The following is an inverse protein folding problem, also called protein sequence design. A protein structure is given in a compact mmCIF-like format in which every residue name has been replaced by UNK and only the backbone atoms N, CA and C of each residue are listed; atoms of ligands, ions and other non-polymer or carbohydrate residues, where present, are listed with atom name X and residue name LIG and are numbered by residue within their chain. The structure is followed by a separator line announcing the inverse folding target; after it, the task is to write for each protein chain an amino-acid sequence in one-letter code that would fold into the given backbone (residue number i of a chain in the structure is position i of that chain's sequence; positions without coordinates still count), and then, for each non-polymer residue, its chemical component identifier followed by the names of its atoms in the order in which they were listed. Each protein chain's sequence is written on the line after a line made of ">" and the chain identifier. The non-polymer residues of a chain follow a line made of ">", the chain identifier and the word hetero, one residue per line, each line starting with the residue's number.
data_IF_383196254183
#
_entry.id   IF_383196254183
#
_cell.length_a   1.000
_cell.length_b   1.000
_cell.length_c   1.000
_cell.angle_alpha   90.00
_cell.angle_beta   90.00
_cell.angle_gamma   90.00
#
_symmetry.space_group_name_H-M   'P 1'
#
loop_
_entity.id
_entity.type
_entity.pdbx_description
1 polymer ?
#
# COMPACT_ATOMS: atom_id res chain seq x y z
N UNK A 1 11.69 -8.98 -49.21
CA UNK A 1 10.79 -7.90 -48.39
C UNK A 1 9.67 -8.30 -47.76
N UNK A 2 9.19 -8.26 -46.44
CA UNK A 2 8.28 -8.50 -46.02
C UNK A 2 7.58 -7.08 -46.05
N UNK A 3 5.96 -7.38 -46.14
CA UNK A 3 5.42 -6.63 -46.58
C UNK A 3 4.56 -6.13 -44.90
N UNK A 4 4.56 -5.21 -44.87
CA UNK A 4 3.23 -4.38 -43.83
C UNK A 4 1.75 -4.80 -44.19
N UNK A 5 1.44 -5.21 -43.33
CA UNK A 5 -0.65 -5.14 -43.16
C UNK A 5 -0.93 -4.10 -42.86
N UNK A 6 -1.57 -3.47 -43.33
CA UNK A 6 -2.67 -1.95 -42.86
C UNK A 6 -4.09 -2.94 -42.99
N UNK A 7 -4.62 -2.15 -42.04
CA UNK A 7 -5.96 -2.47 -42.18
C UNK A 7 -6.78 -0.89 -41.77
N UNK A 8 -7.53 -0.36 -42.47
CA UNK A 8 -8.18 1.04 -42.81
C UNK A 8 -7.15 2.16 -42.78
N UNK A 9 -5.88 2.08 -43.16
CA UNK A 9 -4.90 2.67 -43.34
C UNK A 9 -3.89 2.75 -44.02
N UNK A 10 -4.19 3.58 -45.14
CA UNK A 10 -2.82 3.92 -46.14
C UNK A 10 -1.85 4.00 -46.20
N UNK A 11 -0.81 4.83 -44.52
CA UNK A 11 0.10 4.87 -44.10
C UNK A 11 0.17 4.04 -42.78
N UNK A 12 0.68 2.77 -42.77
CA UNK A 12 1.07 2.18 -41.60
C UNK A 12 2.13 2.56 -41.09
N UNK A 13 2.05 2.32 -39.72
CA UNK A 13 3.51 2.60 -38.84
C UNK A 13 4.52 1.84 -39.63
N UNK A 14 5.63 2.75 -39.91
CA UNK A 14 6.74 1.67 -40.68
C UNK A 14 7.71 0.67 -39.49
N UNK A 15 7.37 0.74 -38.23
CA UNK A 15 7.84 -0.17 -36.87
C UNK A 15 6.78 -0.88 -36.52
N UNK A 16 5.88 -1.25 -37.67
CA UNK A 16 4.31 -2.23 -37.38
C UNK A 16 4.42 -3.25 -38.46
N UNK A 17 4.40 -4.46 -38.39
CA UNK A 17 3.78 -5.41 -39.04
C UNK A 17 2.40 -5.55 -39.36
N UNK A 18 1.81 -4.96 -38.16
CA UNK A 18 0.28 -4.98 -38.23
C UNK A 18 0.29 -3.86 -37.72
N UNK A 19 -0.78 -2.87 -38.29
CA UNK A 19 -1.09 -1.26 -38.37
C UNK A 19 -2.86 -1.73 -38.56
N UNK A 20 -3.62 -1.08 -37.31
CA UNK A 20 -5.08 -1.37 -37.60
C UNK A 20 -5.59 0.01 -37.33
N UNK A 21 -6.55 1.15 -37.72
CA UNK A 21 -7.07 2.21 -37.56
C UNK A 21 -8.35 2.35 -37.55
N UNK A 22 -9.19 2.58 -36.15
CA UNK A 22 -9.87 2.89 -36.09
C UNK A 22 -10.64 3.24 -34.84
N UNK A 23 -11.74 4.08 -35.11
CA UNK A 23 -12.67 5.03 -34.20
C UNK A 23 -13.66 4.59 -33.34
N UNK A 24 -14.33 3.04 -34.10
CA UNK A 24 -15.49 3.10 -33.73
C UNK A 24 -15.49 1.19 -33.85
N UNK A 25 -14.46 0.28 -33.86
CA UNK A 25 -14.18 -1.11 -34.06
C UNK A 25 -12.93 -1.17 -33.26
N UNK A 26 -13.17 -2.68 -32.79
CA UNK A 26 -11.93 -3.05 -32.22
C UNK A 26 -11.94 -4.25 -33.29
N UNK A 27 -10.62 -4.94 -32.65
CA UNK A 27 -9.96 -6.28 -32.62
C UNK A 27 -10.49 -7.61 -32.27
N UNK A 28 -11.00 -8.39 -33.14
CA UNK A 28 -11.87 -9.72 -32.65
C UNK A 28 -10.84 -10.45 -32.92
N UNK A 29 -10.39 -11.21 -31.53
CA UNK A 29 -9.22 -11.94 -31.92
C UNK A 29 -9.97 -13.47 -31.67
N UNK A 30 -9.64 -14.62 -32.21
CA UNK A 30 -9.82 -16.03 -31.96
C UNK A 30 -10.63 -16.04 -30.54
N UNK A 31 -12.08 -16.52 -30.18
CA UNK A 31 -12.95 -16.76 -29.37
C UNK A 31 -12.98 -18.23 -29.27
N UNK A 32 -12.63 -18.70 -27.85
CA UNK A 32 -12.25 -20.50 -27.40
C UNK A 32 -13.06 -20.77 -26.03
N UNK A 33 -13.74 -22.03 -26.00
CA UNK A 33 -14.19 -22.58 -24.78
C UNK A 33 -12.74 -23.00 -24.16
N UNK A 34 -13.00 -23.00 -23.33
CA UNK A 34 -12.05 -24.37 -22.63
C UNK A 34 -11.71 -25.57 -23.49
N UNK A 35 -13.01 -26.21 -23.37
CA UNK A 35 -12.91 -26.98 -25.06
C UNK A 35 -12.19 -26.98 -25.87
N UNK A 36 -13.08 -26.03 -26.82
CA UNK A 36 -12.41 -25.56 -27.86
C UNK A 36 -10.78 -25.72 -27.80
N UNK A 37 -10.41 -25.09 -26.79
CA UNK A 37 -9.21 -24.33 -26.66
C UNK A 37 -7.82 -25.25 -26.50
N UNK A 38 -8.51 -26.33 -25.58
CA UNK A 38 -7.82 -27.76 -25.37
C UNK A 38 -8.04 -28.79 -26.70
N UNK A 39 -8.73 -29.01 -27.15
CA UNK A 39 -9.38 -29.75 -28.18
C UNK A 39 -8.75 -29.58 -29.60
N UNK A 40 -8.51 -28.15 -30.12
CA UNK A 40 -7.83 -27.72 -31.32
C UNK A 40 -6.40 -26.93 -31.21
N UNK A 41 -5.85 -26.51 -29.85
CA UNK A 41 -4.93 -26.23 -29.73
C UNK A 41 -3.81 -26.43 -28.92
N UNK A 42 -3.76 -26.96 -27.54
CA UNK A 42 -3.28 -27.50 -26.81
C UNK A 42 -4.16 -27.81 -25.39
N UNK A 43 -4.24 -28.68 -24.31
CA UNK A 43 -4.75 -28.50 -23.39
C UNK A 43 -3.97 -27.56 -22.24
N UNK A 44 -4.44 -27.54 -21.06
CA UNK A 44 -3.73 -26.22 -20.27
C UNK A 44 -3.62 -27.01 -18.84
N UNK A 45 -2.98 -28.56 -18.98
CA UNK A 45 -2.77 -29.37 -17.50
C UNK A 45 -0.91 -29.32 -17.94
N UNK A 46 -0.61 -28.73 -16.74
CA UNK A 46 1.20 -28.27 -16.42
C UNK A 46 1.76 -30.15 -16.07
N UNK A 47 0.74 -31.28 -15.74
CA UNK A 47 1.27 -32.61 -15.37
C UNK A 47 1.09 -33.37 -16.89
N UNK A 48 1.56 -32.43 -18.33
CA UNK A 48 0.71 -33.30 -19.62
C UNK A 48 2.28 -32.53 -20.38
N UNK A 49 3.08 -31.63 -20.06
CA UNK A 49 4.05 -31.23 -20.63
C UNK A 49 4.76 -32.15 -21.85
N UNK A 50 4.89 -31.90 -22.85
CA UNK A 50 4.00 -30.56 -23.69
C UNK A 50 2.73 -31.46 -23.62
N UNK A 51 1.43 -30.60 -23.54
CA UNK A 51 0.20 -30.34 -23.05
C UNK A 51 -0.48 -31.97 -23.68
N UNK A 52 -1.63 -32.43 -23.19
CA UNK A 52 -2.16 -33.74 -23.70
C UNK A 52 -3.27 -33.03 -24.83
N UNK A 53 -3.85 -33.92 -25.38
CA UNK A 53 -4.83 -33.41 -26.49
C UNK A 53 -3.74 -33.27 -28.24
N UNK A 54 -4.58 -32.59 -29.19
CA UNK A 54 -3.98 -32.73 -30.62
C UNK A 54 -2.68 -31.51 -30.15
N UNK A 55 -1.58 -31.96 -30.13
CA UNK A 55 -0.42 -30.71 -30.19
C UNK A 55 -0.67 -29.83 -31.19
N UNK A 56 -1.03 -28.83 -31.37
CA UNK A 56 -1.10 -28.01 -32.87
C UNK A 56 0.31 -27.88 -33.14
N UNK A 57 1.14 -28.39 -33.93
CA UNK A 57 2.49 -27.93 -34.40
C UNK A 57 3.07 -26.70 -34.84
N UNK A 58 1.83 -25.91 -34.66
CA UNK A 58 2.06 -24.61 -35.54
C UNK A 58 1.68 -23.48 -33.83
N UNK A 59 0.99 -24.13 -33.09
CA UNK A 59 0.83 -23.33 -31.85
C UNK A 59 2.33 -22.40 -31.79
N UNK A 60 2.43 -21.57 -31.73
CA UNK A 60 3.55 -20.97 -31.34
C UNK A 60 3.54 -19.83 -30.08
N UNK A 61 4.44 -19.59 -29.42
CA UNK A 61 4.64 -19.13 -27.75
C UNK A 61 3.95 -17.29 -28.69
N UNK A 62 2.90 -16.86 -27.53
CA UNK A 62 2.60 -15.61 -27.94
C UNK A 62 1.49 -15.45 -28.23
N UNK A 63 0.38 -16.65 -29.14
CA UNK A 63 -0.32 -16.98 -29.55
C UNK A 63 -1.13 -16.21 -28.52
N UNK A 64 -2.82 -15.49 -28.81
CA UNK A 64 -3.26 -14.88 -28.04
C UNK A 64 -4.38 -15.20 -28.71
N UNK A 65 -5.37 -15.68 -27.66
CA UNK A 65 -6.82 -15.91 -27.91
C UNK A 65 -8.02 -15.09 -26.75
N UNK A 66 -8.86 -15.05 -26.82
CA UNK A 66 -9.90 -14.67 -25.63
C UNK A 66 -10.94 -16.26 -25.36
N UNK A 67 -10.88 -16.38 -23.66
CA UNK A 67 -11.34 -17.67 -23.21
C UNK A 67 -12.72 -17.54 -23.18
N UNK A 68 -13.88 -18.28 -23.37
CA UNK A 68 -15.04 -17.31 -23.12
C UNK A 68 -15.63 -18.26 -21.62
N UNK A 69 -15.22 -19.35 -21.65
CA UNK A 69 -15.27 -20.53 -20.31
C UNK A 69 -15.06 -19.53 -19.24
N UNK A 70 -13.77 -19.10 -19.06
CA UNK A 70 -13.17 -18.07 -18.04
C UNK A 70 -13.02 -16.53 -18.19
N UNK A 71 -13.77 -16.45 -19.46
CA UNK A 71 -13.81 -14.89 -19.60
C UNK A 71 -12.62 -13.74 -19.83
N UNK A 72 -11.18 -14.26 -19.83
CA UNK A 72 -10.54 -13.65 -20.16
C UNK A 72 -8.82 -13.86 -21.41
N UNK A 73 -8.46 -12.72 -22.12
CA UNK A 73 -7.46 -12.91 -22.77
C UNK A 73 -6.61 -14.00 -22.34
N UNK A 74 -6.13 -15.00 -22.89
CA UNK A 74 -5.10 -15.87 -22.54
C UNK A 74 -3.85 -16.00 -23.76
N UNK A 75 -2.47 -16.07 -22.98
CA UNK A 75 -1.66 -16.20 -24.79
C UNK A 75 -0.90 -17.48 -24.37
N UNK A 76 -0.40 -18.45 -25.27
CA UNK A 76 0.47 -19.61 -25.04
C UNK A 76 1.91 -19.32 -24.37
N UNK A 77 2.55 -19.74 -23.61
CA UNK A 77 3.76 -19.38 -23.11
C UNK A 77 4.89 -20.08 -23.77
N UNK A 78 4.71 -21.30 -24.39
CA UNK A 78 4.54 -22.35 -25.15
C UNK A 78 4.95 -23.57 -24.30
N UNK A 79 4.46 -23.64 -23.25
CA UNK A 79 4.21 -24.37 -22.56
C UNK A 79 2.60 -24.55 -21.81
N UNK A 80 2.10 -23.58 -21.86
CA UNK A 80 1.17 -23.54 -20.60
C UNK A 80 -0.09 -22.26 -21.18
N UNK A 81 -1.25 -22.32 -21.69
CA UNK A 81 -2.07 -21.25 -21.74
C UNK A 81 -1.74 -20.42 -20.53
N UNK A 82 -1.30 -18.88 -20.43
CA UNK A 82 -0.85 -17.91 -19.32
C UNK A 82 -2.11 -16.97 -19.71
N UNK A 83 -2.92 -16.63 -18.10
CA UNK A 83 -3.85 -15.42 -18.79
C UNK A 83 -3.20 -14.18 -18.56
N UNK A 84 -3.88 -13.39 -19.40
CA UNK A 84 -3.24 -12.03 -19.76
C UNK A 84 -3.77 -11.29 -18.40
N UNK A 85 -3.11 -10.56 -17.36
CA UNK A 85 -3.75 -9.95 -16.01
C UNK A 85 -4.25 -8.50 -16.40
N UNK A 86 -5.95 -8.76 -16.84
CA UNK A 86 -5.52 -7.17 -16.55
C UNK A 86 -6.24 -6.99 -15.58
N UNK A 87 -5.92 -6.37 -14.27
CA UNK A 87 -6.77 -6.24 -13.15
C UNK A 87 -8.20 -5.56 -13.42
N UNK A 88 -8.98 -5.84 -13.15
CA UNK A 88 -10.37 -5.64 -13.17
C UNK A 88 -10.77 -4.78 -12.37
N UNK A 89 -9.90 -4.39 -11.71
CA UNK A 89 -10.48 -2.81 -10.51
C UNK A 89 -8.88 -2.42 -9.88
N UNK A 90 -7.74 -2.30 -10.51
CA UNK A 90 -6.79 -1.60 -9.99
C UNK A 90 -7.26 -0.06 -10.33
N UNK A 91 -7.32 0.49 -9.34
CA UNK A 91 -7.05 1.87 -9.21
C UNK A 91 -5.67 2.38 -9.51
N UNK A 92 -5.06 2.40 -10.59
CA UNK A 92 -3.78 2.87 -10.34
C UNK A 92 -2.83 3.52 -9.26
N UNK A 93 -1.90 3.00 -9.32
CA UNK A 93 -0.92 3.79 -7.69
C UNK A 93 -1.63 3.72 -6.87
N UNK A 94 -2.46 3.22 -6.16
CA UNK A 94 -3.42 3.24 -4.92
C UNK A 94 -2.09 2.67 -3.64
N UNK A 95 -0.84 1.91 -3.56
CA UNK A 95 -0.12 2.21 -2.71
C UNK A 95 0.74 3.11 -2.41
N UNK A 96 1.68 3.71 -1.39
CA UNK A 96 2.53 4.87 -1.23
C UNK A 96 3.14 4.59 -0.10
N UNK A 97 4.14 5.31 0.70
CA UNK A 97 4.41 5.54 1.57
C UNK A 97 4.67 7.28 2.02
N UNK A 98 3.88 7.56 2.90
CA UNK A 98 3.59 8.80 3.39
C UNK A 98 4.58 8.86 4.95
N UNK A 99 5.49 9.55 4.53
CA UNK A 99 6.16 10.22 5.53
C UNK A 99 6.42 11.58 6.73
N UNK A 100 5.80 11.63 7.98
CA UNK A 100 6.06 12.71 8.52
C UNK A 100 7.24 13.03 9.26
N UNK A 101 7.82 14.07 8.88
CA UNK A 101 9.07 14.55 9.97
C UNK A 101 8.57 15.27 10.97
N UNK A 102 7.39 16.21 10.66
CA UNK A 102 7.46 16.81 11.58
C UNK A 102 6.31 17.77 11.68
N UNK A 103 5.52 18.72 12.43
CA UNK A 103 4.38 19.39 12.02
C UNK A 103 4.89 21.18 11.91
N UNK A 104 4.12 22.23 12.04
CA UNK A 104 3.97 23.23 11.16
C UNK A 104 6.16 23.88 12.16
N UNK A 105 6.66 25.14 11.27
CA UNK A 105 7.50 25.15 11.57
C UNK A 105 8.82 24.29 11.78
N UNK A 106 8.86 23.23 11.51
CA UNK A 106 9.65 21.69 11.60
C UNK A 106 9.44 21.45 12.89
N UNK A 107 8.58 21.86 13.80
CA UNK A 107 8.27 21.27 15.27
C UNK A 107 8.23 20.27 15.00
N UNK A 108 9.09 18.83 16.28
CA UNK A 108 8.30 17.64 16.60
C UNK A 108 7.45 17.76 17.76
N UNK A 109 6.29 16.70 17.69
CA UNK A 109 5.60 16.45 18.77
C UNK A 109 6.86 16.01 20.01
N UNK A 110 6.51 16.95 21.11
CA UNK A 110 7.24 16.54 22.35
C UNK A 110 6.78 16.87 23.52
N UNK A 111 6.82 15.45 24.22
CA UNK A 111 6.05 15.84 25.64
C UNK A 111 6.75 14.81 26.56
N UNK A 112 6.02 15.30 28.13
CA UNK A 112 7.15 14.11 29.01
C UNK A 112 5.85 13.00 29.21
N UNK A 113 6.66 11.42 29.68
CA UNK A 113 5.74 10.48 29.82
C UNK A 113 6.38 10.18 31.15
N UNK A 114 5.07 10.33 32.79
CA UNK A 114 5.49 9.48 33.78
C UNK A 114 5.07 8.31 33.95
N UNK A 115 5.35 7.60 35.07
CA UNK A 115 5.29 6.28 35.58
C UNK A 115 3.84 6.21 36.73
N UNK A 116 3.29 5.51 36.97
CA UNK A 116 1.97 5.85 37.83
C UNK A 116 2.70 4.24 38.45
N UNK A 117 3.19 4.28 39.92
CA UNK A 117 3.75 3.37 40.94
C UNK A 117 4.55 2.34 39.66
N UNK A 118 4.22 1.31 39.75
CA UNK A 118 4.69 0.07 38.97
C UNK A 118 4.06 -0.28 38.07
N UNK A 119 3.64 0.51 37.10
CA UNK A 119 2.80 0.62 35.69
C UNK A 119 3.10 1.36 35.13
N UNK A 120 2.37 1.57 33.87
CA UNK A 120 2.51 2.82 32.83
C UNK A 120 1.36 3.82 33.50
N UNK A 121 2.26 5.26 33.64
CA UNK A 121 1.40 6.05 34.11
C UNK A 121 -0.01 6.61 32.74
N UNK A 122 -0.09 8.25 32.62
CA UNK A 122 -1.08 8.37 31.96
C UNK A 122 -1.08 8.41 30.46
N UNK A 123 -1.81 7.90 29.82
CA UNK A 123 -1.90 7.83 28.06
C UNK A 123 -1.83 9.70 27.55
N UNK A 124 -0.41 9.90 26.76
CA UNK A 124 -1.07 11.23 25.97
C UNK A 124 -0.52 10.83 24.68
N UNK A 125 -1.78 11.59 24.27
CA UNK A 125 -1.75 11.50 22.96
C UNK A 125 -0.80 12.41 21.90
N UNK A 126 -0.37 11.76 20.82
CA UNK A 126 0.55 12.68 20.28
C UNK A 126 -0.09 13.33 19.53
N UNK A 127 -0.15 14.18 19.57
CA UNK A 127 0.01 15.98 18.54
C UNK A 127 0.73 16.47 17.61
N UNK A 128 0.36 16.79 16.39
CA UNK A 128 1.19 17.44 15.48
C UNK A 128 0.82 18.44 15.06
N UNK A 129 1.21 19.63 14.95
CA UNK A 129 1.30 21.09 14.97
C UNK A 129 0.94 21.04 13.13
N UNK A 130 -0.02 21.75 13.18
CA UNK A 130 -0.26 21.95 11.64
C UNK A 130 -0.24 23.33 10.71
N UNK A 131 0.50 23.21 9.53
CA UNK A 131 0.80 22.80 8.43
C UNK A 131 1.61 21.02 8.53
N UNK A 132 1.41 19.96 8.10
CA UNK A 132 2.52 18.67 8.22
C UNK A 132 3.84 18.80 7.68
N UNK A 133 4.65 18.74 7.81
CA UNK A 133 6.09 18.91 6.78
C UNK A 133 6.36 17.48 6.56
N UNK A 134 6.18 16.94 5.41
CA UNK A 134 6.17 15.53 5.00
C UNK A 134 7.93 15.42 4.48
N UNK A 135 8.56 14.34 4.66
CA UNK A 135 10.08 13.88 3.97
C UNK A 135 9.92 14.31 2.64
N UNK A 136 11.04 14.57 1.77
CA UNK A 136 10.41 14.44 0.27
C UNK A 136 10.85 12.86 -0.04
N UNK A 137 10.62 12.45 -1.36
CA UNK A 137 11.05 11.42 -1.78
C UNK A 137 12.16 11.22 -2.09
N UNK A 138 12.71 10.03 -2.08
CA UNK A 138 12.19 8.36 -1.92
C UNK A 138 11.21 7.84 -0.84
N UNK A 139 11.27 8.70 0.45
CA UNK A 139 10.59 8.19 1.96
C UNK A 139 9.11 8.52 2.02
N UNK A 140 9.32 9.32 0.19
CA UNK A 140 7.23 9.69 0.31
C UNK A 140 6.95 9.64 -1.00
N UNK A 141 6.25 8.72 -1.00
CA UNK A 141 5.13 8.45 -2.13
C UNK A 141 3.73 8.13 -2.20
N UNK A 142 3.05 9.86 -2.34
CA UNK A 142 1.72 9.60 -2.23
C UNK A 142 0.92 8.45 -3.22
N UNK A 143 -0.06 7.58 -2.78
CA UNK A 143 -1.14 7.22 -3.38
C UNK A 143 -1.29 8.13 -4.60
N UNK A 144 -1.35 7.42 -5.90
CA UNK A 144 -1.96 8.29 -6.68
C UNK A 144 -3.64 8.92 -6.90
N UNK A 145 -4.44 8.00 -6.38
CA UNK A 145 -5.81 8.44 -5.49
C UNK A 145 -5.76 9.45 -4.44
N UNK A 146 -4.78 9.75 -3.82
CA UNK A 146 -4.81 10.87 -2.92
C UNK A 146 -5.32 12.42 -4.06
N UNK A 147 -6.56 12.61 -3.38
CA UNK A 147 -7.29 13.90 -3.92
C UNK A 147 -7.57 14.74 -2.72
N UNK A 148 -7.05 16.15 -2.62
CA UNK A 148 -6.86 16.89 -3.22
C UNK A 148 -5.21 16.54 -3.30
N UNK A 149 -4.19 17.37 -4.54
CA UNK A 149 -3.20 17.49 -4.76
C UNK A 149 -2.32 16.58 -3.24
N UNK A 150 -1.04 15.85 -3.90
CA UNK A 150 -0.03 14.96 -2.39
C UNK A 150 0.39 16.86 -1.43
N UNK A 151 0.94 15.92 -0.37
CA UNK A 151 1.63 16.62 0.41
C UNK A 151 0.34 17.99 1.53
N UNK A 152 -0.38 17.45 0.89
CA UNK A 152 -1.77 18.36 1.95
C UNK A 152 -2.02 17.20 3.52
N UNK A 153 -2.14 18.22 4.60
CA UNK A 153 -2.05 17.73 6.21
C UNK A 153 -3.68 16.64 6.01
N UNK A 154 -4.66 17.81 5.48
CA UNK A 154 -6.05 16.41 5.91
C UNK A 154 -6.19 15.34 4.77
N UNK A 155 -5.40 15.17 4.43
CA UNK A 155 -4.87 13.45 3.36
C UNK A 155 -4.60 12.57 4.05
N UNK A 156 -4.15 13.00 5.64
CA UNK A 156 -3.70 12.09 6.10
C UNK A 156 -3.67 12.35 7.98
N UNK A 157 -4.54 13.57 8.48
CA UNK A 157 -4.36 13.91 9.80
C UNK A 157 -5.18 15.45 9.94
N UNK A 158 -6.33 15.05 11.00
CA UNK A 158 -7.25 15.42 10.97
C UNK A 158 -7.01 16.09 12.44
N UNK A 159 -6.62 18.06 11.97
CA UNK A 159 -5.63 18.59 13.49
C UNK A 159 -6.70 18.70 14.27
N UNK A 160 -7.94 18.73 14.39
CA UNK A 160 -9.08 19.67 14.96
C UNK A 160 -9.06 18.19 16.44
N UNK A 161 -8.85 16.91 15.97
CA UNK A 161 -9.13 15.68 16.69
C UNK A 161 -7.96 15.13 17.13
N UNK A 162 -6.99 15.08 16.08
CA UNK A 162 -5.70 14.38 16.17
C UNK A 162 -6.07 12.93 15.85
N UNK A 163 -6.71 13.04 15.10
CA UNK A 163 -6.54 11.99 14.08
C UNK A 163 -5.97 11.34 13.02
N UNK A 164 -5.26 10.19 12.80
CA UNK A 164 -4.52 9.91 11.76
C UNK A 164 -5.45 9.21 10.77
N UNK A 165 -5.62 9.41 9.34
CA UNK A 165 -6.53 8.32 8.41
C UNK A 165 -5.75 7.79 7.26
N UNK A 166 -6.34 6.88 7.36
CA UNK A 166 -5.61 5.58 6.18
C UNK A 166 -5.63 5.96 5.11
N UNK A 167 -5.24 5.60 4.03
CA UNK A 167 -5.89 6.15 2.47
C UNK A 167 -6.95 5.37 2.31
N UNK A 168 -8.06 6.25 1.58
CA UNK A 168 -9.17 6.39 1.51
C UNK A 168 -9.86 5.01 0.27
N UNK A 169 -9.31 3.90 1.03
CA UNK A 169 -9.61 2.63 -0.23
C UNK A 169 -10.26 1.57 1.07
N UNK A 170 -11.11 1.15 1.00
CA UNK A 170 -11.69 -0.10 1.70
C UNK A 170 -10.96 -1.48 1.64
N UNK A 171 -10.99 -1.99 2.83
CA UNK A 171 -9.89 -3.05 3.33
C UNK A 171 -8.80 -2.70 2.78
N UNK A 172 -8.12 -1.94 2.80
CA UNK A 172 -6.44 -1.75 2.36
C UNK A 172 -5.86 -2.11 3.28
N UNK A 173 -5.10 -3.00 3.41
CA UNK A 173 -3.57 -2.85 4.69
C UNK A 173 -2.65 -1.55 4.98
N UNK A 174 -2.60 -1.19 6.23
CA UNK A 174 -1.55 -0.10 6.44
C UNK A 174 -0.51 -0.47 7.26
N UNK A 175 0.93 -0.57 7.17
CA UNK A 175 1.37 -0.04 8.36
C UNK A 175 1.70 0.94 8.57
N UNK A 176 1.80 1.61 10.03
CA UNK A 176 2.17 2.34 10.24
C UNK A 176 3.31 2.29 11.33
N UNK A 177 4.36 3.03 10.76
CA UNK A 177 5.86 3.53 11.99
C UNK A 177 6.05 4.31 12.46
N UNK A 178 6.01 4.65 13.85
CA UNK A 178 6.36 5.60 14.54
C UNK A 178 8.37 5.61 15.36
N UNK A 179 9.04 6.44 15.09
CA UNK A 179 10.26 6.61 15.22
C UNK A 179 10.41 7.59 16.35
N UNK A 180 10.74 7.21 17.49
CA UNK A 180 10.89 8.26 18.78
C UNK A 180 11.54 8.06 19.69
N UNK A 181 12.39 9.29 19.85
CA UNK A 181 13.73 9.62 20.74
C UNK A 181 13.23 9.65 22.38
N UNK A 182 13.44 8.76 23.15
CA UNK A 182 13.26 8.41 24.29
C UNK A 182 14.58 8.78 25.21
N UNK A 183 14.78 10.20 25.71
CA UNK A 183 15.26 10.26 27.02
C UNK A 183 14.86 9.89 28.37
N UNK A 184 15.32 8.90 29.29
CA UNK A 184 14.72 8.88 30.33
C UNK A 184 15.41 9.53 31.67
N UNK A 185 14.74 9.86 32.59
CA UNK A 185 15.36 10.12 33.74
C UNK A 185 16.43 9.32 34.23
N UNK A 186 16.63 9.60 35.67
CA UNK A 186 17.97 9.00 36.54
C UNK A 186 17.60 7.64 36.56
N UNK A 187 18.60 6.74 36.42
CA UNK A 187 18.78 4.67 36.48
C UNK A 187 17.62 4.50 35.82
N UNK A 188 16.64 5.03 34.79
CA UNK A 188 15.59 4.85 34.30
C UNK A 188 15.74 3.58 33.18
N UNK A 189 15.67 2.16 33.52
CA UNK A 189 15.15 1.00 32.82
C UNK A 189 13.31 1.20 32.68
N UNK A 190 13.11 0.36 31.60
CA UNK A 190 11.95 0.59 31.88
C UNK A 190 11.38 0.27 29.98
N UNK A 191 9.89 0.72 29.72
CA UNK A 191 9.00 0.16 28.82
C UNK A 191 8.63 1.49 28.52
N UNK A 192 8.08 2.03 26.97
CA UNK A 192 7.30 2.98 26.31
C UNK A 192 6.30 2.04 25.45
N UNK A 193 4.88 2.23 25.83
CA UNK A 193 4.04 1.55 25.14
C UNK A 193 3.41 2.53 24.42
N UNK A 194 3.11 2.48 23.05
CA UNK A 194 2.56 3.12 22.17
C UNK A 194 1.25 2.63 21.96
N UNK A 195 0.24 3.06 21.45
CA UNK A 195 -0.82 2.36 21.27
C UNK A 195 -1.78 3.17 19.84
N UNK A 196 -1.97 2.80 19.04
CA UNK A 196 -2.79 2.76 17.85
C UNK A 196 -4.10 2.79 18.05
N UNK A 197 -5.50 4.00 18.13
CA UNK A 197 -6.75 3.58 18.40
C UNK A 197 -7.79 4.18 17.82
N UNK A 198 -8.87 3.25 17.21
CA UNK A 198 -10.01 3.64 16.50
C UNK A 198 -10.99 3.89 17.47
N UNK A 199 -11.30 5.38 17.66
CA UNK A 199 -12.46 5.72 18.82
C UNK A 199 -14.04 5.10 18.43
N UNK A 200 -14.16 5.16 17.12
CA UNK A 200 -15.25 4.91 16.43
C UNK A 200 -16.02 3.60 16.65
N UNK A 201 -14.96 2.72 16.01
CA UNK A 201 -14.80 1.25 15.79
C UNK A 201 -14.51 0.63 17.37
N UNK A 202 -13.72 0.97 18.57
CA UNK A 202 -13.01 0.58 19.36
C UNK A 202 -11.65 -0.16 19.17
N UNK A 203 -11.64 -0.38 17.87
CA UNK A 203 -10.15 -1.08 17.71
C UNK A 203 -9.23 -0.69 18.55
N UNK A 204 -8.18 -1.11 18.88
CA UNK A 204 -6.68 -0.62 19.60
C UNK A 204 -5.60 -1.66 19.48
N UNK A 205 -4.55 -1.49 18.74
CA UNK A 205 -3.52 -1.97 18.43
C UNK A 205 -2.13 -1.25 19.20
N UNK A 206 -1.28 -2.11 20.30
CA UNK A 206 -0.21 -1.86 21.03
C UNK A 206 1.10 -2.50 20.66
N UNK A 207 2.16 -1.42 20.02
CA UNK A 207 3.00 -2.03 20.51
C UNK A 207 4.44 -1.36 21.70
N UNK A 208 5.32 -2.46 22.23
CA UNK A 208 5.59 -1.89 23.56
C UNK A 208 7.42 -2.09 23.35
N UNK A 209 8.37 -1.18 23.55
CA UNK A 209 9.66 -0.67 23.22
C UNK A 209 10.33 -0.63 24.61
N UNK A 210 11.48 -1.75 24.47
CA UNK A 210 12.47 -1.30 25.85
C UNK A 210 13.12 -0.44 26.08
N UNK A 211 13.11 0.46 27.31
CA UNK A 211 14.67 1.20 27.40
C UNK A 211 15.49 0.59 27.94
N UNK A 212 16.85 0.80 27.87
CA UNK A 212 17.84 -0.44 27.87
C UNK A 212 18.15 0.56 29.38
N UNK A 213 18.99 -0.08 30.31
CA UNK A 213 19.26 -0.01 31.45
C UNK A 213 20.25 1.22 31.65
N UNK A 214 20.44 1.74 32.95
CA UNK A 214 21.70 2.93 32.33
C UNK A 214 21.60 3.85 31.35
N UNK A 215 20.47 3.73 30.68
CA UNK A 215 20.09 5.02 30.04
C UNK A 215 19.67 6.11 30.29
N UNK A 216 20.43 6.97 31.73
CA UNK A 216 19.88 8.22 32.23
C UNK A 216 20.59 9.33 31.11
N UNK A 217 19.06 10.01 30.86
CA UNK A 217 19.30 11.46 30.33
C UNK A 217 19.99 10.93 28.81
N UNK A 218 20.30 9.34 28.30
CA UNK A 218 20.12 9.44 27.13
C UNK A 218 19.28 8.97 25.89
N UNK A 219 19.39 9.53 25.24
CA UNK A 219 17.93 9.45 23.78
C UNK A 219 18.45 8.59 23.28
N UNK A 220 17.19 7.65 23.46
CA UNK A 220 17.25 6.33 22.57
C UNK A 220 16.09 6.18 21.69
N UNK A 221 16.36 5.90 20.40
CA UNK A 221 15.39 5.85 19.63
C UNK A 221 14.86 4.41 19.42
N UNK A 222 13.27 4.13 19.44
CA UNK A 222 13.12 3.11 19.72
C UNK A 222 11.96 3.48 18.53
N UNK A 223 11.53 2.43 17.83
CA UNK A 223 10.98 2.32 16.76
C UNK A 223 9.35 1.54 17.12
N UNK A 224 8.12 1.54 16.71
CA UNK A 224 6.96 1.33 16.98
C UNK A 224 6.01 1.06 15.63
N UNK A 225 4.99 -0.05 15.60
CA UNK A 225 4.64 -0.36 14.28
C UNK A 225 3.45 -0.63 14.96
N UNK A 226 2.36 -1.05 13.70
CA UNK A 226 0.87 -1.00 14.21
C UNK A 226 0.58 -1.10 12.28
N UNK A 227 -0.43 -1.93 12.52
CA UNK A 227 -1.50 -2.51 11.48
C UNK A 227 -2.72 -2.48 11.37
N UNK A 228 -2.76 -1.45 10.39
CA UNK A 228 -4.89 -0.97 10.08
C UNK A 228 -5.13 -1.80 9.23
N UNK A 229 -6.36 -1.89 8.84
CA UNK A 229 -7.30 -2.32 7.76
C UNK A 229 -8.37 -1.28 7.70
N UNK A 230 -8.21 -0.71 6.41
CA UNK A 230 -9.43 0.12 5.87
C UNK A 230 -10.47 -0.09 5.88
N UNK A 231 -11.69 0.78 6.70
CA UNK A 231 -12.99 0.49 7.03
C UNK A 231 -13.95 1.85 7.21
N UNK A 232 -15.11 1.60 7.13
CA UNK A 232 -16.13 2.90 7.60
C UNK A 232 -15.91 2.96 8.70
N UNK A 233 -15.70 2.68 9.46
CA UNK A 233 -15.22 3.60 10.79
C UNK A 233 -13.83 4.41 11.35
N UNK A 234 -12.83 3.96 10.05
CA UNK A 234 -11.66 4.41 9.72
C UNK A 234 -11.54 5.47 8.39
N UNK A 235 -12.55 5.66 7.21
CA UNK A 235 -12.61 6.27 6.65
C UNK A 235 -13.19 7.20 6.70
N UNK A 236 -15.28 6.85 7.02
CA UNK A 236 -15.98 8.61 7.18
C UNK A 236 -15.33 9.52 7.36
N UNK A 237 -15.89 10.55 6.99
CA UNK A 237 -15.66 12.14 7.45
C UNK A 237 -15.34 12.09 9.34
N UNK A 238 -14.50 12.97 9.52
CA UNK A 238 -14.13 12.83 10.96
C UNK A 238 -13.68 11.80 11.68
N UNK A 239 -13.50 10.52 10.77
CA UNK A 239 -13.08 9.06 11.52
C UNK A 239 -11.51 8.79 11.10
N UNK A 240 -10.74 8.25 11.85
CA UNK A 240 -9.47 7.77 12.11
C UNK A 240 -9.12 7.16 13.47
N UNK A 241 -7.52 7.47 13.81
CA UNK A 241 -7.03 7.04 14.57
C UNK A 241 -6.04 7.63 15.60
N UNK A 242 -6.34 7.12 16.65
CA UNK A 242 -5.61 8.74 17.79
C UNK A 242 -4.29 7.55 18.09
N UNK A 243 -2.77 8.10 17.70
CA UNK A 243 -1.59 7.59 18.35
C UNK A 243 -1.59 8.31 20.26
N UNK A 244 -1.57 7.16 21.36
CA UNK A 244 -1.07 7.50 22.20
C UNK A 244 0.24 6.96 22.69
N UNK A 245 0.88 7.35 23.97
CA UNK A 245 1.73 6.81 24.21
C UNK A 245 1.58 6.98 25.62
N UNK A 246 2.53 6.26 26.60
CA UNK A 246 2.43 5.58 27.91
C UNK A 246 3.94 4.77 28.49
N UNK A 247 4.48 4.97 29.69
CA UNK A 247 5.85 5.06 30.20
C UNK A 247 5.53 4.39 31.40
N UNK A 248 6.40 3.56 31.86
CA UNK A 248 6.24 2.94 33.34
C UNK A 248 7.75 3.89 34.05
N UNK A 249 8.36 4.59 32.87
CA UNK A 249 9.23 5.67 33.57
C UNK A 249 8.54 6.69 33.21
N UNK A 250 9.44 7.66 33.87
CA UNK A 250 9.63 9.28 33.92
C UNK A 250 10.68 9.42 32.83
N UNK A 251 9.90 9.95 31.69
CA UNK A 251 10.92 10.16 30.43
C UNK A 251 10.34 11.35 29.63
N UNK A 252 11.20 11.71 28.45
CA UNK A 252 10.98 12.82 27.72
C UNK A 252 10.53 12.12 26.23
N UNK A 253 9.80 12.22 25.66
CA UNK A 253 9.53 11.71 24.15
C UNK A 253 9.67 12.83 23.23
N UNK A 254 10.31 12.71 22.32
CA UNK A 254 10.36 13.49 21.18
C UNK A 254 10.13 12.46 19.65
N UNK A 255 9.04 13.00 19.55
CA UNK A 255 8.78 11.67 17.98
C UNK A 255 9.30 12.42 16.55
N UNK A 256 9.98 11.38 16.32
CA UNK A 256 11.26 11.89 14.93
C UNK A 256 10.81 11.96 14.03
N UNK A 257 9.31 10.91 13.55
CA UNK A 257 9.05 10.79 12.11
C UNK A 257 7.77 9.84 12.47
N UNK A 258 6.60 9.79 11.80
CA UNK A 258 5.48 9.17 11.40
C UNK A 258 5.48 8.90 10.27
N UNK A 259 5.14 7.57 9.82
CA UNK A 259 5.23 6.89 8.27
C UNK A 259 3.96 6.15 8.17
N UNK A 260 2.89 6.59 7.35
CA UNK A 260 1.65 5.28 6.54
C UNK A 260 2.78 4.29 5.45
N UNK A 261 2.04 3.40 5.32
CA UNK A 261 2.90 2.35 4.11
C UNK A 261 1.79 1.70 3.81
N UNK A 262 0.60 2.37 2.79
CA UNK A 262 -0.51 1.68 2.21
C UNK A 262 0.56 0.84 1.19
N UNK A 263 -0.18 -0.63 1.38
CA UNK A 263 -0.12 -1.36 0.91
C UNK A 263 -1.11 -1.68 -0.69
N UNK A 264 -0.53 -2.05 -1.79
CA UNK A 264 -1.76 -1.79 -2.74
C UNK A 264 -2.80 -2.91 -2.81
N UNK A 265 -3.72 -2.31 -3.16
CA UNK A 265 -5.26 -3.05 -2.73
C UNK A 265 -5.90 -3.36 -4.16
N UNK A 266 -6.67 -4.63 -4.38
CA UNK A 266 -7.16 -4.69 -5.82
C UNK A 266 -8.71 -4.10 -5.94
#
# INVERSE_FOLDING_TARGET
>A
MYAQVGINTSTPNGAAVLDIVSNQKGILIPRLTDTDRNTYLADNDASTVPPAGVANANLTAGTLIFNTTTNNFQYWDGTLWRQLFVPTSSQAGNDGVVKINSGNANVKPSFSLSAAGSGYGARQQVLYATPLVFAPSPTTSWPETTVPFPGVTSNIYISATGKWRENEINGQVHVWRVIATITPGSNSSGSIKATFKNPDSGFEINSIQLVPSGSSGTGNILTFYFYTIADPASLDPGKGYQLFMESDINCNVVVESFTRVSLFKD
#
